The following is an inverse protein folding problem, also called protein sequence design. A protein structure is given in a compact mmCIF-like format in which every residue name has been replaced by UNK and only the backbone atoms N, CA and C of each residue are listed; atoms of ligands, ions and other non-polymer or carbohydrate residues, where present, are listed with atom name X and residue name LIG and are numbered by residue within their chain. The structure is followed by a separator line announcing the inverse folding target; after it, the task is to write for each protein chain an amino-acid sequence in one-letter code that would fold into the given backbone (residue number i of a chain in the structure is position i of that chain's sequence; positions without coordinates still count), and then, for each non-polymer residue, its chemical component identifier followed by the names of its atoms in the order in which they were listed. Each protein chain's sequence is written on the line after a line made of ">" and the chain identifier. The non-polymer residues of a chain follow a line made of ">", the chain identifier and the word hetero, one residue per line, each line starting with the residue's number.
data_IF_191831569051
#
_entry.id   IF_191831569051
#
_cell.length_a   1.000
_cell.length_b   1.000
_cell.length_c   1.000
_cell.angle_alpha   90.00
_cell.angle_beta   90.00
_cell.angle_gamma   90.00
#
_symmetry.space_group_name_H-M   'P 1'
#
loop_
_entity.id
_entity.type
_entity.pdbx_description
1 polymer ?
#
# COMPACT_ATOMS: atom_id res chain seq x y z
N UNK A 1 8.92 26.93 25.42
CA UNK A 1 8.69 26.10 24.44
C UNK A 1 9.76 25.32 23.78
N UNK A 2 9.89 23.85 23.46
CA UNK A 2 10.27 23.50 22.68
C UNK A 2 9.68 22.98 21.47
N UNK A 3 9.07 23.52 20.38
CA UNK A 3 8.03 22.48 19.36
C UNK A 3 8.65 21.86 18.41
N UNK A 4 10.48 21.77 18.26
CA UNK A 4 10.98 20.82 17.67
C UNK A 4 10.55 19.40 16.95
N UNK A 5 9.70 19.14 17.96
CA UNK A 5 9.29 17.68 17.71
C UNK A 5 8.10 17.61 17.23
N UNK A 6 7.27 18.74 16.95
CA UNK A 6 5.92 18.90 16.15
C UNK A 6 6.24 19.37 14.87
N UNK A 7 7.30 20.15 14.75
CA UNK A 7 7.67 21.06 13.36
C UNK A 7 8.56 19.82 12.67
N UNK A 8 9.71 18.90 13.26
CA UNK A 8 10.06 17.70 12.31
C UNK A 8 8.82 16.71 11.72
N UNK A 9 8.24 16.24 12.72
CA UNK A 9 7.19 15.71 12.03
C UNK A 9 6.55 16.63 11.28
N UNK A 10 5.69 17.48 11.45
CA UNK A 10 5.03 17.87 10.26
C UNK A 10 5.51 18.45 8.88
N UNK A 11 6.83 18.75 8.95
CA UNK A 11 8.17 18.70 7.76
C UNK A 11 7.76 18.18 6.86
N UNK A 12 8.49 16.36 7.84
CA UNK A 12 8.12 15.27 7.54
C UNK A 12 7.20 14.69 6.63
N UNK A 13 6.24 14.56 7.34
CA UNK A 13 4.90 14.18 6.77
C UNK A 13 4.11 14.47 5.85
N UNK A 14 3.72 15.70 6.03
CA UNK A 14 3.23 16.50 5.02
C UNK A 14 3.60 17.77 4.47
N UNK A 15 5.06 17.91 4.79
CA UNK A 15 5.60 18.97 3.64
C UNK A 15 6.59 18.40 2.62
N UNK A 16 7.11 17.18 2.73
CA UNK A 16 7.95 16.51 2.30
C UNK A 16 7.65 16.11 0.73
N UNK A 17 6.68 16.27 0.25
CA UNK A 17 5.62 15.81 -0.77
C UNK A 17 5.35 14.22 -1.22
N UNK A 18 6.48 13.34 -0.11
CA UNK A 18 5.67 11.77 0.00
C UNK A 18 4.72 11.58 0.16
N UNK A 19 3.61 10.30 0.23
CA UNK A 19 2.75 10.13 0.58
C UNK A 19 2.89 9.11 1.44
N UNK A 20 2.00 9.04 2.70
CA UNK A 20 2.00 8.24 3.36
C UNK A 20 0.72 7.71 3.82
N UNK A 21 0.90 6.49 4.52
CA UNK A 21 0.09 5.47 4.55
C UNK A 21 -0.32 4.77 5.91
N UNK A 22 -1.02 4.23 6.87
CA UNK A 22 -1.15 4.04 8.37
C UNK A 22 0.05 2.24 8.09
N UNK A 23 0.76 2.52 8.66
CA UNK A 23 1.40 1.13 9.15
C UNK A 23 1.55 -0.61 8.17
N UNK A 24 1.81 -0.28 6.95
CA UNK A 24 1.29 -1.34 6.15
C UNK A 24 3.15 -1.88 5.83
N UNK A 25 3.39 -3.14 5.36
CA UNK A 25 4.07 -3.90 4.76
C UNK A 25 3.54 -4.93 4.18
N UNK A 26 2.31 -4.85 4.23
CA UNK A 26 1.46 -6.01 4.20
C UNK A 26 2.28 -7.21 5.04
N UNK A 27 2.45 -6.74 6.08
CA UNK A 27 3.07 -7.33 7.24
C UNK A 27 3.29 -9.17 7.03
N UNK A 28 4.35 -9.32 7.72
CA UNK A 28 4.20 -10.70 8.88
C UNK A 28 5.10 -9.57 10.51
N UNK A 29 4.37 -9.67 11.26
CA UNK A 29 4.52 -9.39 12.48
C UNK A 29 4.27 -10.57 13.44
N UNK A 30 5.22 -11.48 12.92
CA UNK A 30 5.50 -12.18 14.51
C UNK A 30 5.61 -11.62 15.78
N UNK A 31 5.10 -11.28 16.65
CA UNK A 31 5.28 -11.20 18.05
C UNK A 31 6.30 -11.85 18.61
N UNK A 32 7.56 -10.69 18.39
CA UNK A 32 8.94 -10.94 19.18
C UNK A 32 9.38 -12.46 18.96
N UNK A 33 9.90 -12.64 17.78
CA UNK A 33 10.81 -13.20 17.20
C UNK A 33 12.16 -12.09 17.18
N UNK A 34 12.46 -12.17 18.15
CA UNK A 34 13.94 -11.31 18.48
C UNK A 34 13.58 -9.96 18.60
N UNK A 35 12.45 -9.79 19.14
CA UNK A 35 11.94 -8.31 19.72
C UNK A 35 12.90 -6.94 18.98
N UNK A 36 12.32 -7.51 17.23
CA UNK A 36 12.42 -7.12 16.15
C UNK A 36 10.74 -6.26 15.67
N UNK A 37 11.28 -4.64 15.31
CA UNK A 37 9.81 -4.39 15.19
C UNK A 37 9.58 -4.27 13.16
N UNK A 38 8.16 -3.40 13.36
CA UNK A 38 7.54 -3.63 11.87
C UNK A 38 8.24 -2.85 11.08
N UNK A 39 8.75 -3.38 9.82
CA UNK A 39 9.68 -2.91 8.97
C UNK A 39 9.23 -1.86 8.18
N UNK A 40 7.41 -1.16 8.05
CA UNK A 40 6.71 -0.38 7.23
C UNK A 40 6.86 0.37 8.55
N UNK A 41 6.68 0.37 9.50
CA UNK A 41 6.80 1.56 10.78
C UNK A 41 8.00 2.51 10.13
N UNK A 42 9.11 2.36 9.29
CA UNK A 42 9.87 2.66 9.01
C UNK A 42 10.02 3.89 8.05
N UNK A 43 8.57 4.50 7.50
CA UNK A 43 8.65 4.84 6.66
C UNK A 43 9.10 3.56 5.08
N UNK A 44 8.79 2.82 5.05
CA UNK A 44 9.12 2.33 3.78
C UNK A 44 7.81 1.91 3.00
N UNK A 45 7.99 1.95 1.71
CA UNK A 45 7.00 2.07 0.47
C UNK A 45 7.28 0.82 -0.04
N UNK A 46 6.79 -0.47 1.16
CA UNK A 46 7.03 -1.84 0.85
C UNK A 46 6.29 -2.67 -0.25
N UNK A 47 4.90 -1.78 -0.81
CA UNK A 47 4.31 -2.55 -1.91
C UNK A 47 3.81 -1.73 -2.71
N UNK A 48 4.82 -0.85 -2.77
CA UNK A 48 4.92 -0.04 -4.11
C UNK A 48 3.99 1.07 -5.05
N UNK A 49 3.10 1.20 -3.75
CA UNK A 49 1.67 1.80 -3.71
C UNK A 49 1.90 3.54 -3.95
N UNK A 50 3.57 4.03 -3.75
CA UNK A 50 3.64 4.81 -3.77
C UNK A 50 3.72 5.97 -2.38
N UNK A 51 3.11 4.73 -1.79
CA UNK A 51 2.96 5.42 -0.13
C UNK A 51 3.81 5.05 1.07
N UNK A 52 4.40 5.54 2.15
CA UNK A 52 4.94 5.02 2.73
C UNK A 52 4.27 4.95 4.05
N UNK A 53 4.61 3.49 4.09
CA UNK A 53 4.11 3.02 5.56
C UNK A 53 4.33 4.32 7.14
N UNK A 54 3.77 4.06 7.77
CA UNK A 54 4.11 4.87 8.95
C UNK A 54 2.78 4.62 10.46
N UNK A 55 2.83 4.09 11.46
CA UNK A 55 1.98 3.88 12.47
C UNK A 55 2.13 5.33 13.44
N UNK A 56 1.34 5.47 14.27
CA UNK A 56 0.72 6.30 15.62
C UNK A 56 2.40 6.21 16.65
N UNK A 57 2.89 5.17 16.57
CA UNK A 57 3.70 4.76 17.47
C UNK A 57 5.51 5.39 16.64
N UNK A 58 5.30 5.09 15.34
CA UNK A 58 6.47 5.53 14.95
C UNK A 58 6.65 7.08 14.15
N UNK A 59 4.97 7.10 13.51
CA UNK A 59 4.79 8.35 13.50
C UNK A 59 5.59 9.47 14.95
N UNK A 60 5.06 9.21 16.08
CA UNK A 60 6.17 9.75 17.39
C UNK A 60 7.34 9.41 17.43
N UNK A 61 8.12 8.24 17.09
CA UNK A 61 9.40 8.28 17.11
C UNK A 61 10.16 9.20 15.92
N UNK A 62 9.88 9.16 15.04
CA UNK A 62 10.07 9.79 13.52
C UNK A 62 10.38 11.76 14.14
N UNK A 63 9.58 11.87 14.75
CA UNK A 63 9.37 13.24 15.23
C UNK A 63 10.36 13.41 16.00
N UNK A 64 10.09 12.55 17.33
CA UNK A 64 11.48 12.70 18.49
C UNK A 64 12.90 12.55 17.77
N UNK A 65 13.38 11.77 17.20
CA UNK A 65 14.36 11.30 16.37
C UNK A 65 14.77 12.66 15.18
N UNK A 66 14.26 13.03 14.85
CA UNK A 66 14.67 14.33 13.77
C UNK A 66 14.80 15.34 14.48
N UNK A 67 14.36 15.86 15.87
CA UNK A 67 14.57 16.59 16.55
C UNK A 67 15.37 16.41 17.68
N UNK A 68 16.50 15.48 17.86
CA UNK A 68 17.75 15.08 17.93
C UNK A 68 17.63 14.64 19.84
N UNK A 69 16.09 13.80 19.75
CA UNK A 69 16.38 13.06 21.11
C UNK A 69 16.99 11.79 21.27
N UNK A 70 17.17 10.95 21.96
CA UNK A 70 18.05 10.46 21.70
C UNK A 70 17.27 8.55 22.62
N UNK A 71 16.06 8.58 21.26
CA UNK A 71 14.97 7.41 21.16
C UNK A 71 16.08 6.49 21.00
N UNK A 72 15.74 5.28 21.80
CA UNK A 72 16.13 3.56 21.49
C UNK A 72 15.83 3.42 19.75
N UNK A 73 16.76 2.97 19.00
CA UNK A 73 16.22 2.49 17.98
C UNK A 73 15.37 1.34 17.77
N UNK A 74 14.51 1.21 16.76
CA UNK A 74 13.41 0.50 16.92
C UNK A 74 13.19 -0.80 16.96
N UNK A 75 12.69 -1.84 17.92
CA UNK A 75 11.57 -1.33 17.52
C UNK A 75 11.03 0.15 18.93
N UNK A 76 10.23 1.03 18.24
CA UNK A 76 9.91 2.05 19.36
C UNK A 76 8.22 1.83 19.49
N UNK A 77 7.81 1.10 20.04
CA UNK A 77 6.63 0.76 20.52
C UNK A 77 5.62 1.88 21.57
N UNK A 78 3.97 1.73 21.05
CA UNK A 78 3.50 2.45 22.17
C UNK A 78 3.71 2.12 23.71
N UNK A 79 3.85 0.51 23.90
CA UNK A 79 4.33 -0.33 24.75
C UNK A 79 5.19 0.13 25.81
N UNK A 80 6.19 0.83 24.63
CA UNK A 80 7.38 1.67 25.57
C UNK A 80 6.95 2.85 26.27
N UNK A 81 5.92 3.50 25.84
CA UNK A 81 5.43 4.66 26.61
C UNK A 81 4.22 4.41 27.55
N UNK A 82 3.56 3.32 27.73
CA UNK A 82 2.39 3.05 28.44
C UNK A 82 2.06 1.91 28.15
N UNK A 83 1.75 1.11 29.29
CA UNK A 83 0.81 0.01 28.74
C UNK A 83 -0.85 -0.14 29.18
N UNK A 84 -1.23 1.09 28.51
CA UNK A 84 -2.93 1.15 28.78
C UNK A 84 -3.26 2.10 29.90
N UNK A 85 -2.92 1.82 31.38
CA UNK A 85 -2.97 2.14 32.33
C UNK A 85 -2.32 3.12 33.25
N UNK A 86 -0.83 2.60 32.82
CA UNK A 86 0.23 3.30 33.38
C UNK A 86 1.25 3.82 32.42
N UNK A 87 1.94 4.69 32.95
CA UNK A 87 3.43 5.43 32.17
C UNK A 87 4.36 4.12 32.51
N UNK A 88 5.38 3.62 31.70
CA UNK A 88 6.67 2.82 31.65
C UNK A 88 7.42 3.49 32.85
N UNK A 89 8.69 2.53 33.21
CA UNK A 89 9.95 3.30 33.62
C UNK A 89 10.62 3.80 32.48
N UNK A 90 10.38 3.97 31.22
CA UNK A 90 11.26 4.39 30.04
C UNK A 90 10.80 5.91 30.22
N UNK A 91 9.34 5.96 29.95
CA UNK A 91 8.60 7.29 29.76
C UNK A 91 8.52 7.88 31.00
N UNK A 92 8.90 7.44 32.45
CA UNK A 92 9.20 8.51 33.76
C UNK A 92 10.37 8.47 33.28
N UNK A 93 11.56 8.10 32.93
CA UNK A 93 12.66 8.76 32.82
C UNK A 93 13.40 9.83 31.85
N UNK A 94 12.30 9.58 31.03
CA UNK A 94 13.14 10.52 29.82
C UNK A 94 11.77 11.37 29.49
N UNK A 95 10.72 11.28 30.37
CA UNK A 95 9.77 12.53 29.75
C UNK A 95 8.36 13.19 31.37
N UNK A 96 8.42 14.16 31.46
CA UNK A 96 7.42 14.55 32.39
C UNK A 96 6.08 13.93 32.57
N UNK A 97 5.81 13.32 33.08
CA UNK A 97 4.21 12.78 32.80
C UNK A 97 3.07 14.09 33.04
N UNK A 98 2.44 14.48 32.03
CA UNK A 98 0.85 14.85 32.44
C UNK A 98 -0.14 14.13 32.61
N UNK A 99 -0.56 14.02 33.82
CA UNK A 99 -2.01 13.61 34.30
C UNK A 99 -2.80 13.71 33.60
N UNK A 100 -4.08 12.93 33.12
CA UNK A 100 -5.16 12.69 32.35
C UNK A 100 -5.84 14.20 32.67
N UNK A 101 -6.06 14.11 33.80
CA UNK A 101 -6.43 15.29 34.33
C UNK A 101 -6.08 16.83 34.11
N UNK A 102 -4.68 17.08 33.85
CA UNK A 102 -4.07 18.03 33.59
C UNK A 102 -4.70 18.15 31.84
N UNK A 103 -3.68 17.26 31.45
CA UNK A 103 -4.16 17.03 29.76
C UNK A 103 -5.11 17.47 29.29
N UNK A 104 -6.54 16.88 29.65
CA UNK A 104 -8.32 17.54 29.19
C UNK A 104 -8.57 18.87 29.64
N UNK A 105 -8.36 19.90 30.61
CA UNK A 105 -8.09 21.09 30.31
C UNK A 105 -7.91 21.49 29.03
N UNK A 106 -9.54 22.75 28.96
CA UNK A 106 -9.59 23.41 28.25
C UNK A 106 -8.35 24.38 28.23
N UNK A 107 -7.83 24.43 27.12
CA UNK A 107 -6.76 25.57 27.21
C UNK A 107 -5.74 25.44 28.66
N UNK A 108 -5.37 23.94 27.99
CA UNK A 108 -4.62 23.26 29.26
C UNK A 108 -2.89 23.66 29.40
N UNK A 109 -1.91 23.01 29.68
CA UNK A 109 -0.59 23.07 29.96
C UNK A 109 0.02 22.10 28.46
N UNK A 110 -0.26 21.72 27.88
CA UNK A 110 0.25 21.03 26.54
C UNK A 110 0.60 21.97 25.55
N UNK A 111 1.43 21.51 24.95
CA UNK A 111 2.60 22.29 24.41
C UNK A 111 2.64 21.50 22.60
N UNK A 112 3.14 22.45 22.00
CA UNK A 112 3.56 22.32 20.79
C UNK A 112 4.28 20.68 20.66
N UNK A 113 4.27 19.77 20.81
CA UNK A 113 5.18 18.54 20.51
C UNK A 113 5.52 17.42 21.86
N UNK A 114 4.49 17.77 22.38
CA UNK A 114 3.68 17.08 23.60
C UNK A 114 3.41 15.50 23.25
N UNK A 115 3.62 14.88 23.87
CA UNK A 115 2.89 13.29 23.20
C UNK A 115 1.68 12.88 23.75
N UNK A 116 0.40 13.17 23.32
CA UNK A 116 -0.87 12.45 23.87
C UNK A 116 -0.85 10.96 23.87
N UNK A 117 -1.69 10.48 24.92
CA UNK A 117 -1.73 9.38 25.19
C UNK A 117 -3.08 8.63 25.37
N UNK A 118 -3.99 7.92 24.33
CA UNK A 118 -5.20 7.16 24.15
C UNK A 118 -5.08 6.27 24.64
N UNK A 119 -6.19 5.77 25.11
CA UNK A 119 -6.62 4.33 25.56
C UNK A 119 -8.38 3.80 24.95
N UNK A 120 -8.37 2.80 24.13
CA UNK A 120 -9.70 2.24 23.87
C UNK A 120 -10.16 1.74 24.94
N UNK A 121 -12.02 2.54 25.34
CA UNK A 121 -12.47 1.62 26.34
C UNK A 121 -13.00 0.94 26.42
N UNK A 122 -13.22 -0.16 27.25
CA UNK A 122 -13.59 -1.92 27.28
C UNK A 122 -12.33 -2.26 26.43
N UNK A 123 -11.51 -2.02 26.00
CA UNK A 123 -10.67 -2.64 25.25
C UNK A 123 -9.46 -2.51 25.43
N UNK A 124 -7.83 -2.97 24.76
CA UNK A 124 -6.58 -2.87 25.07
C UNK A 124 -6.06 -2.12 23.78
N UNK A 125 -6.77 -1.52 23.26
CA UNK A 125 -6.34 -0.56 22.00
C UNK A 125 -5.49 0.42 22.65
N UNK A 126 -4.71 0.68 22.30
CA UNK A 126 -3.68 1.86 22.67
C UNK A 126 -3.24 2.86 21.51
N UNK A 127 -3.07 4.18 21.61
CA UNK A 127 -3.26 4.84 20.21
C UNK A 127 -2.26 6.21 20.86
N UNK A 128 -1.29 7.03 20.46
CA UNK A 128 -0.66 8.19 20.45
C UNK A 128 -0.24 9.13 19.53
N UNK A 129 -0.37 10.61 19.72
CA UNK A 129 -0.36 11.60 18.84
C UNK A 129 0.88 12.85 19.14
N UNK A 130 1.33 13.49 18.33
CA UNK A 130 1.83 14.91 18.84
C UNK A 130 1.18 15.77 18.77
N UNK A 131 0.84 16.81 19.75
CA UNK A 131 -0.05 18.03 20.18
C UNK A 131 0.59 18.90 19.34
N UNK A 132 0.02 19.48 18.45
CA UNK A 132 0.39 20.76 17.96
C UNK A 132 -0.31 21.90 18.86
N UNK A 133 -1.17 22.01 19.28
CA UNK A 133 -1.73 23.21 20.29
C UNK A 133 -3.53 23.29 20.67
N UNK A 134 -3.74 23.95 21.00
CA UNK A 134 -5.57 24.37 21.05
C UNK A 134 -6.29 24.65 20.18
N UNK A 135 -7.23 24.71 19.74
CA UNK A 135 -7.96 25.59 19.18
C UNK A 135 -8.66 26.71 20.21
N UNK A 136 -9.46 27.85 19.20
CA UNK A 136 -10.26 28.80 19.85
C UNK A 136 -11.51 28.28 21.21
N UNK A 137 -11.37 26.98 20.86
CA UNK A 137 -12.19 26.88 22.30
C UNK A 137 -11.79 25.53 23.35
N UNK A 138 -10.48 25.89 23.36
CA UNK A 138 -9.75 24.90 24.27
C UNK A 138 -9.44 23.78 24.18
N UNK A 139 -10.20 23.19 23.06
CA UNK A 139 -10.05 21.60 22.42
C UNK A 139 -8.48 21.68 21.69
N UNK A 140 -7.87 20.38 22.30
CA UNK A 140 -6.85 19.93 21.69
C UNK A 140 -6.44 19.28 20.26
N UNK A 141 -5.97 20.17 19.81
CA UNK A 141 -5.38 19.68 18.06
C UNK A 141 -4.36 18.97 18.11
N UNK A 142 -3.67 17.30 17.17
CA UNK A 142 -2.96 17.23 17.57
C UNK A 142 -2.70 16.64 16.07
N UNK A 143 -1.18 15.97 15.96
CA UNK A 143 -1.43 15.02 14.28
C UNK A 143 -0.47 14.04 14.79
N UNK A 144 -1.25 12.71 13.81
CA UNK A 144 -1.00 11.16 14.25
C UNK A 144 -1.56 10.47 12.93
N UNK A 145 -0.42 9.52 13.24
CA UNK A 145 -1.02 8.10 12.37
C UNK A 145 -2.23 7.82 12.32
N UNK A 146 -3.35 7.63 11.31
CA UNK A 146 -4.39 7.37 11.64
C UNK A 146 -5.12 6.32 11.33
N UNK A 147 -5.77 4.86 12.31
CA UNK A 147 -5.82 3.70 11.28
C UNK A 147 -6.42 3.22 10.06
N UNK A 148 -5.92 3.17 8.67
CA UNK A 148 -6.17 3.03 8.11
C UNK A 148 -6.41 4.42 6.86
N UNK A 149 -5.67 5.43 7.33
CA UNK A 149 -6.03 6.62 6.40
C UNK A 149 -4.04 7.02 6.10
N UNK A 150 -3.47 6.82 7.22
CA UNK A 150 -2.01 7.55 7.60
C UNK A 150 -2.09 8.93 8.33
N UNK A 151 -1.05 9.94 8.36
CA UNK A 151 -0.45 11.05 8.83
C UNK A 151 -2.03 11.38 8.88
N UNK A 152 -2.46 12.53 9.67
CA UNK A 152 -3.72 13.61 9.69
C UNK A 152 -3.45 14.29 11.23
N UNK A 153 -4.33 15.09 11.25
CA UNK A 153 -4.83 16.62 11.76
C UNK A 153 -6.28 16.21 12.51
N UNK A 154 -6.12 16.12 13.72
CA UNK A 154 -6.93 15.83 14.34
C UNK A 154 -7.40 16.71 15.68
N UNK A 155 -8.86 17.37 15.85
CA UNK A 155 -9.27 18.63 16.85
C UNK A 155 -10.02 17.23 17.57
N UNK A 156 -9.79 17.02 19.45
CA UNK A 156 -10.21 16.54 20.15
C UNK A 156 -11.60 16.98 20.72
N UNK A 157 -13.06 16.94 20.15
CA UNK A 157 -14.04 17.15 20.57
C UNK A 157 -14.69 16.23 22.14
N UNK A 158 -14.64 17.42 22.70
CA UNK A 158 -15.08 16.06 24.30
C UNK A 158 -16.40 15.45 24.10
N UNK A 159 -16.21 14.40 25.05
CA UNK A 159 -17.65 13.56 24.38
C UNK A 159 -17.69 12.33 23.03
N UNK A 160 -16.45 12.75 22.49
CA UNK A 160 -16.49 12.15 20.70
C UNK A 160 -15.49 10.87 20.97
N UNK A 161 -14.98 10.57 19.69
CA UNK A 161 -14.26 8.97 19.56
C UNK A 161 -13.25 9.27 20.28
N UNK A 162 -12.08 10.42 20.68
CA UNK A 162 -10.93 10.51 21.08
C UNK A 162 -11.01 11.06 22.83
N UNK A 163 -11.92 11.16 23.05
CA UNK A 163 -12.29 11.54 24.76
C UNK A 163 -13.49 11.54 25.59
N UNK A 164 -14.03 9.77 24.91
CA UNK A 164 -15.72 9.67 25.01
C UNK A 164 -16.24 8.54 24.97
N UNK A 165 -16.26 8.32 23.30
CA UNK A 165 -17.49 7.10 23.12
C UNK A 165 -16.56 5.72 22.73
N UNK A 166 -15.25 6.11 22.63
CA UNK A 166 -14.50 4.88 22.16
C UNK A 166 -13.16 4.85 22.70
N UNK A 167 -12.52 6.16 22.72
CA UNK A 167 -11.39 6.70 23.43
C UNK A 167 -11.08 7.10 24.53
N UNK A 168 -10.28 7.22 25.67
CA UNK A 168 -10.23 7.84 26.75
C UNK A 168 -8.67 8.56 26.78
N UNK A 169 -8.45 9.52 27.11
CA UNK A 169 -7.03 10.18 26.96
C UNK A 169 -6.69 9.47 28.36
N UNK A 170 -5.43 9.19 28.20
CA UNK A 170 -4.51 8.65 29.61
C UNK A 170 -3.69 9.65 30.84
N UNK A 171 -3.30 10.89 29.75
CA UNK A 171 -2.38 11.88 29.55
C UNK A 171 -1.48 12.12 28.69
N UNK A 172 -0.56 13.24 29.02
CA UNK A 172 0.31 13.45 27.79
C UNK A 172 1.95 13.04 28.65
N UNK A 173 2.82 13.09 27.80
CA UNK A 173 4.58 12.86 28.27
C UNK A 173 4.71 14.43 27.47
N UNK A 174 5.90 14.98 28.09
CA UNK A 174 6.57 15.74 28.02
C UNK A 174 7.84 15.78 27.54
N UNK A 175 8.70 15.85 26.25
CA UNK A 175 10.54 15.23 27.05
C UNK A 175 10.92 16.29 27.24
N UNK A 176 12.11 15.70 28.04
CA UNK A 176 12.72 16.81 29.02
C UNK A 176 14.31 17.20 28.54
N UNK A 177 14.59 18.25 28.41
CA UNK A 177 15.94 18.68 27.95
C UNK A 177 17.03 17.77 28.05
N UNK A 178 17.49 17.10 28.99
CA UNK A 178 18.38 16.34 28.71
C UNK A 178 18.24 14.95 27.98
N UNK A 179 16.98 14.68 27.51
CA UNK A 179 16.52 14.12 26.44
C UNK A 179 16.96 13.92 25.21
N UNK A 180 17.37 15.44 24.75
CA UNK A 180 17.52 16.00 23.60
C UNK A 180 19.54 16.06 23.68
N UNK A 181 19.79 15.07 22.28
CA UNK A 181 20.96 15.18 22.24
C UNK A 181 21.77 15.36 21.29
N UNK A 182 21.43 15.68 20.48
CA UNK A 182 21.47 16.58 19.07
C UNK A 182 20.48 17.59 18.71
N UNK A 183 21.30 18.84 18.08
CA UNK A 183 20.22 19.54 16.90
C UNK A 183 19.28 19.05 16.45
N UNK A 184 18.07 19.64 16.16
CA UNK A 184 17.10 19.33 15.21
C UNK A 184 17.02 19.37 13.84
N UNK A 185 16.82 18.38 13.10
CA UNK A 185 17.32 18.11 11.37
C UNK A 185 17.32 19.33 10.87
N UNK A 186 15.97 19.99 10.66
CA UNK A 186 15.85 20.82 10.00
C UNK A 186 16.75 22.40 10.77
N UNK A 187 17.34 22.29 11.88
CA UNK A 187 17.41 23.38 12.64
C UNK A 187 16.21 23.86 13.21
N UNK A 188 15.96 24.81 14.03
CA UNK A 188 14.80 25.65 14.85
C UNK A 188 14.31 26.08 13.68
N UNK A 189 14.16 26.38 12.77
CA UNK A 189 13.62 27.25 11.72
C UNK A 189 12.09 26.91 11.77
N UNK A 190 11.01 27.62 12.43
CA UNK A 190 9.88 27.12 12.13
C UNK A 190 9.45 27.59 10.72
N UNK A 191 8.68 27.06 10.11
CA UNK A 191 8.45 27.30 8.53
C UNK A 191 7.51 28.54 9.03
N UNK A 192 7.45 29.35 7.96
CA UNK A 192 6.78 30.68 8.00
C UNK A 192 4.95 30.49 7.82
N UNK A 193 3.98 30.20 8.81
CA UNK A 193 2.92 29.79 8.38
C UNK A 193 2.52 31.76 7.84
N UNK A 194 2.59 31.67 6.60
CA UNK A 194 1.86 33.02 6.17
C UNK A 194 0.42 33.12 6.60
N UNK A 195 0.44 33.60 7.56
CA UNK A 195 -1.25 33.82 8.07
C UNK A 195 -2.22 34.66 7.25
N UNK A 196 -3.34 34.12 7.53
CA UNK A 196 -4.77 34.67 6.55
C UNK A 196 -5.84 34.08 7.47
N UNK A 197 -5.98 34.68 8.73
CA UNK A 197 -7.17 35.12 8.36
C UNK A 197 -7.77 36.16 7.92
N UNK A 198 -9.16 36.27 7.26
CA UNK A 198 -9.40 36.81 8.30
C UNK A 198 -11.13 36.35 8.83
N UNK A 199 -11.65 36.72 10.09
CA UNK A 199 -13.63 37.12 10.14
C UNK A 199 -14.17 36.10 10.66
N UNK A 200 -14.56 35.70 11.94
CA UNK A 200 -15.64 35.28 12.29
C UNK A 200 -17.12 36.50 12.05
N UNK A 201 -17.97 36.19 12.70
CA UNK A 201 -18.70 35.00 13.13
C UNK A 201 -20.65 34.86 12.34
N UNK A 202 -20.99 34.21 12.93
CA UNK A 202 -22.42 33.87 12.85
C UNK A 202 -22.98 31.98 13.26
N UNK A 203 -23.28 31.79 13.87
CA UNK A 203 -24.61 30.61 14.23
C UNK A 203 -25.38 31.38 14.96
N UNK A 204 -26.75 30.72 14.80
CA UNK A 204 -27.06 28.98 15.14
C UNK A 204 -28.51 28.86 14.43
N UNK A 205 -28.74 27.45 14.39
CA UNK A 205 -30.06 26.62 14.30
C UNK A 205 -30.03 25.38 13.85
N UNK A 206 -30.40 24.42 15.00
CA UNK A 206 -30.95 23.25 15.18
C UNK A 206 -31.79 22.90 14.38
N UNK A 207 -31.21 21.65 14.89
CA UNK A 207 -32.58 20.03 14.70
C UNK A 207 -33.24 19.58 13.42
N UNK A 208 -32.63 18.12 12.98
CA UNK A 208 -33.98 17.26 13.23
C UNK A 208 -33.27 16.24 12.74
N UNK A 209 -33.39 14.96 13.37
CA UNK A 209 -33.74 13.44 12.91
C UNK A 209 -35.01 12.74 12.67
N UNK A 210 -35.54 12.20 11.73
CA UNK A 210 -35.24 10.95 11.16
C UNK A 210 -35.92 10.23 10.01
N UNK A 211 -35.33 9.66 8.87
CA UNK A 211 -35.82 8.86 8.37
C UNK A 211 -35.31 7.83 7.26
N UNK A 212 -35.32 6.63 7.02
CA UNK A 212 -34.78 6.29 6.43
C UNK A 212 -34.81 6.06 4.90
N UNK A 213 -33.90 5.67 4.41
CA UNK A 213 -33.87 4.86 2.98
C UNK A 213 -32.39 4.48 2.17
N UNK A 214 -32.37 4.24 1.41
CA UNK A 214 -31.47 3.02 0.47
C UNK A 214 -29.80 3.47 0.35
N UNK A 215 -28.94 2.73 0.26
CA UNK A 215 -27.67 2.65 0.40
C UNK A 215 -26.59 3.76 -0.15
N UNK A 216 -25.95 3.82 0.43
CA UNK A 216 -24.60 4.16 -0.34
C UNK A 216 -22.94 3.73 0.55
N UNK A 217 -22.16 2.83 -0.19
CA UNK A 217 -20.86 3.00 0.03
C UNK A 217 -20.05 2.29 1.11
N UNK A 218 -20.79 0.86 1.00
CA UNK A 218 -20.05 -0.06 1.72
C UNK A 218 -18.42 -0.27 1.55
N UNK A 219 -17.30 0.35 2.87
CA UNK A 219 -15.69 0.23 2.75
C UNK A 219 -15.89 -0.93 3.37
N UNK A 220 -15.54 -2.10 2.99
CA UNK A 220 -15.00 -3.48 3.31
C UNK A 220 -14.39 -4.11 4.29
N UNK A 221 -15.07 -5.02 5.30
CA UNK A 221 -14.55 -5.26 6.88
C UNK A 221 -13.61 -6.51 6.50
N UNK A 222 -12.71 -6.77 7.28
CA UNK A 222 -11.97 -7.86 7.73
C UNK A 222 -12.53 -8.84 8.37
N UNK A 223 -12.13 -10.26 7.75
CA UNK A 223 -12.49 -11.71 8.10
C UNK A 223 -12.08 -12.46 8.87
N UNK A 224 -12.41 -13.18 9.67
CA UNK A 224 -11.28 -14.14 10.39
C UNK A 224 -12.51 -16.00 10.66
N UNK A 225 -11.60 -16.61 10.84
CA UNK A 225 -12.02 -17.79 11.16
C UNK A 225 -12.85 -18.18 12.45
N UNK A 226 -14.12 -18.11 12.31
CA UNK A 226 -15.07 -17.73 13.51
C UNK A 226 -16.02 -16.58 12.88
N UNK A 227 -15.44 -15.91 12.36
CA UNK A 227 -16.58 -15.14 11.92
C UNK A 227 -17.95 -14.93 11.16
N UNK A 228 -18.43 -14.34 11.27
CA UNK A 228 -20.72 -15.11 10.75
C UNK A 228 -20.82 -13.77 9.93
N UNK A 229 -21.74 -14.06 8.83
CA UNK A 229 -22.27 -12.75 8.28
C UNK A 229 -22.05 -12.85 6.54
N UNK A 230 -22.76 -11.95 6.04
CA UNK A 230 -22.87 -11.46 4.45
C UNK A 230 -21.46 -11.17 3.94
N UNK A 231 -20.53 -11.02 5.24
CA UNK A 231 -18.82 -10.31 4.60
C UNK A 231 -18.50 -11.73 4.25
N UNK A 232 -18.10 -13.24 5.30
CA UNK A 232 -17.91 -14.02 5.13
C UNK A 232 -18.57 -15.17 3.75
N UNK A 233 -19.80 -14.90 3.70
CA UNK A 233 -20.59 -15.31 2.58
C UNK A 233 -19.47 -14.86 1.13
N UNK A 234 -19.95 -13.63 1.13
CA UNK A 234 -19.05 -12.77 -0.32
C UNK A 234 -17.58 -13.35 0.04
N UNK A 235 -16.63 -13.69 0.81
CA UNK A 235 -15.59 -14.39 0.85
C UNK A 235 -15.63 -15.62 0.36
N UNK A 236 -16.35 -16.40 0.95
CA UNK A 236 -16.74 -17.95 0.75
C UNK A 236 -16.65 -18.23 -1.11
N UNK A 237 -17.81 -16.94 -1.60
CA UNK A 237 -17.99 -16.99 -2.96
C UNK A 237 -16.85 -16.81 -3.44
N UNK A 238 -15.34 -15.49 -3.46
CA UNK A 238 -14.51 -15.29 -3.60
C UNK A 238 -13.70 -15.88 -4.29
N UNK A 239 -13.32 -16.78 -3.20
CA UNK A 239 -12.04 -17.82 -3.31
C UNK A 239 -12.54 -19.00 -3.66
N UNK A 240 -14.26 -19.43 -4.00
CA UNK A 240 -14.21 -20.48 -5.34
C UNK A 240 -14.58 -20.23 -6.31
N UNK A 241 -14.21 -18.65 -6.57
CA UNK A 241 -14.10 -18.37 -8.02
C UNK A 241 -12.91 -18.25 -8.46
N UNK A 242 -12.08 -17.59 -7.60
CA UNK A 242 -10.41 -18.36 -7.54
C UNK A 242 -9.95 -19.54 -7.80
N UNK A 243 -10.75 -20.61 -7.65
CA UNK A 243 -10.35 -22.03 -8.10
C UNK A 243 -9.90 -22.58 -6.67
N UNK A 244 -9.72 -21.98 -5.51
CA UNK A 244 -8.85 -22.26 -4.18
C UNK A 244 -10.26 -23.48 -3.58
N UNK A 245 -9.75 -24.43 -3.04
CA UNK A 245 -10.27 -25.70 -2.41
C UNK A 245 -9.33 -25.69 -1.09
N UNK A 246 -10.24 -26.40 -0.28
CA UNK A 246 -9.65 -26.24 1.38
C UNK A 246 -8.34 -27.66 1.18
N UNK A 247 -7.58 -28.18 2.05
CA UNK A 247 -6.46 -29.09 2.37
C UNK A 247 -6.96 -30.41 1.93
N UNK A 248 -7.84 -31.19 1.37
CA UNK A 248 -8.34 -32.05 0.73
C UNK A 248 -8.34 -32.13 -0.02
N UNK A 249 -8.21 -30.64 -1.27
CA UNK A 249 -9.05 -30.45 -2.61
C UNK A 249 -10.60 -30.35 -2.77
N UNK A 250 -11.19 -30.11 -1.73
CA UNK A 250 -12.95 -30.09 -1.47
C UNK A 250 -12.77 -28.81 -1.78
N UNK A 251 -14.22 -28.27 -2.62
CA UNK A 251 -14.86 -27.06 -2.23
C UNK A 251 -15.30 -26.56 -1.25
N UNK A 252 -15.28 -25.32 -1.17
CA UNK A 252 -15.74 -24.47 0.36
C UNK A 252 -17.51 -24.15 0.54
N UNK A 253 -18.04 -24.34 1.28
CA UNK A 253 -19.27 -24.19 1.43
C UNK A 253 -19.69 -22.93 1.48
N UNK A 254 -20.87 -22.29 1.53
CA UNK A 254 -20.86 -20.72 1.73
C UNK A 254 -22.09 -20.58 2.41
N UNK A 255 -22.10 -21.17 3.80
CA UNK A 255 -22.90 -21.11 4.72
C UNK A 255 -22.81 -20.00 5.84
N UNK A 256 -22.23 -18.54 4.83
CA UNK A 256 -21.97 -17.29 6.22
C UNK A 256 -21.32 -18.15 7.71
N UNK A 257 -20.38 -18.68 7.37
CA UNK A 257 -19.62 -19.27 8.40
C UNK A 257 -18.10 -19.32 8.40
N UNK A 258 -17.06 -18.96 9.01
CA UNK A 258 -15.87 -18.64 8.75
C UNK A 258 -15.23 -20.00 9.29
N UNK A 259 -15.69 -21.25 8.87
CA UNK A 259 -15.33 -22.60 9.09
C UNK A 259 -14.01 -23.31 9.16
N UNK A 260 -13.67 -24.15 9.75
CA UNK A 260 -12.48 -24.45 9.29
C UNK A 260 -11.71 -25.00 7.90
N UNK A 261 -12.76 -25.84 6.89
CA UNK A 261 -12.89 -25.65 5.54
C UNK A 261 -12.39 -24.06 5.10
N UNK A 262 -13.32 -23.49 5.04
CA UNK A 262 -12.66 -21.78 4.76
C UNK A 262 -11.29 -21.15 4.91
N UNK A 263 -11.24 -21.58 6.63
CA UNK A 263 -9.75 -21.21 6.75
C UNK A 263 -8.78 -21.98 6.05
N UNK A 264 -9.13 -23.28 6.17
CA UNK A 264 -7.72 -24.07 5.25
C UNK A 264 -7.97 -23.75 3.53
N UNK A 265 -8.91 -23.52 2.63
CA UNK A 265 -8.77 -22.85 1.28
C UNK A 265 -8.51 -21.26 1.36
N UNK A 266 -8.74 -20.65 2.45
CA UNK A 266 -7.98 -19.06 2.70
C UNK A 266 -6.58 -19.45 2.59
N UNK A 267 -6.07 -20.61 3.69
CA UNK A 267 -4.27 -20.93 3.87
C UNK A 267 -3.91 -21.08 2.39
N UNK A 268 -4.65 -22.04 1.61
CA UNK A 268 -4.00 -22.43 0.08
C UNK A 268 -4.08 -21.45 -0.58
N UNK A 269 -5.04 -20.36 -0.63
CA UNK A 269 -5.18 -19.39 -1.87
C UNK A 269 -3.65 -18.34 -1.34
N UNK A 270 -3.90 -17.85 -0.05
CA UNK A 270 -2.53 -17.09 0.33
C UNK A 270 -1.16 -17.77 0.11
N UNK A 271 -1.45 -19.41 0.59
CA UNK A 271 0.02 -19.84 -0.13
C UNK A 271 0.63 -19.56 -1.65
N UNK A 272 -1.18 -19.55 -2.73
CA UNK A 272 -0.27 -19.99 -3.80
C UNK A 272 0.38 -18.27 -4.48
N UNK A 273 -0.98 -17.31 -3.79
CA UNK A 273 -0.30 -15.96 -3.81
C UNK A 273 0.75 -15.52 -3.06
N UNK A 274 1.56 -16.24 -2.43
CA UNK A 274 2.85 -15.79 -1.80
C UNK A 274 2.34 -14.95 -0.58
N UNK A 275 1.17 -14.91 -0.28
CA UNK A 275 0.75 -14.44 1.31
C UNK A 275 0.86 -15.38 2.18
N UNK A 276 0.75 -14.73 3.09
CA UNK A 276 0.61 -15.64 4.72
C UNK A 276 -0.87 -16.52 4.57
N UNK A 277 -0.68 -17.90 5.06
CA UNK A 277 -1.45 -18.94 4.94
C UNK A 277 -1.98 -19.19 6.25
N UNK A 278 -2.34 -18.13 6.40
CA UNK A 278 -3.14 -17.86 8.16
C UNK A 278 -4.66 -17.90 7.85
N UNK A 279 -5.26 -18.15 6.96
CA UNK A 279 -6.51 -18.73 6.96
C UNK A 279 -7.67 -17.43 7.03
N UNK A 280 -6.75 -16.17 7.04
CA UNK A 280 -7.92 -15.35 7.82
C UNK A 280 -7.98 -14.15 6.63
N UNK A 281 -9.24 -13.64 6.31
CA UNK A 281 -9.38 -12.72 4.99
C UNK A 281 -9.47 -11.30 5.29
N UNK A 282 -8.33 -10.96 5.97
CA UNK A 282 -7.50 -9.61 6.16
C UNK A 282 -7.70 -8.71 4.84
N UNK A 283 -7.48 -7.23 4.82
CA UNK A 283 -7.40 -6.43 3.80
C UNK A 283 -6.34 -6.96 2.53
N UNK A 284 -5.17 -7.54 2.93
CA UNK A 284 -3.99 -8.35 2.22
C UNK A 284 -4.88 -9.64 1.60
N UNK A 285 -5.54 -10.28 1.97
CA UNK A 285 -6.38 -11.29 1.23
C UNK A 285 -7.45 -10.77 0.46
N UNK A 286 -7.81 -9.64 1.43
CA UNK A 286 -9.00 -9.61 0.20
C UNK A 286 -8.28 -8.52 -1.00
N UNK A 287 -7.35 -8.15 -0.87
CA UNK A 287 -6.40 -7.05 -2.01
C UNK A 287 -5.85 -8.07 -2.76
N UNK A 288 -5.21 -9.04 -2.71
CA UNK A 288 -4.60 -10.36 -3.03
C UNK A 288 -6.04 -11.40 -3.56
N UNK A 289 -6.86 -11.41 -2.72
CA UNK A 289 -8.00 -12.01 -3.94
C UNK A 289 -8.87 -10.98 -4.82
N UNK A 290 -8.27 -9.60 -4.28
CA UNK A 290 -8.90 -8.51 -5.41
C UNK A 290 -7.60 -8.39 -6.68
N UNK A 291 -6.45 -8.62 -5.76
CA UNK A 291 -5.71 -8.83 -7.01
C UNK A 291 -5.15 -9.84 -7.95
N UNK A 292 -5.66 -11.06 -7.35
CA UNK A 292 -5.62 -12.16 -7.94
C UNK A 292 -6.81 -12.39 -8.84
N UNK A 293 -8.26 -11.80 -8.57
CA UNK A 293 -9.07 -11.34 -9.17
C UNK A 293 -8.95 -10.60 -10.37
N UNK A 294 -7.75 -9.47 -10.19
CA UNK A 294 -7.22 -8.44 -10.89
C UNK A 294 -6.11 -9.19 -11.98
N UNK A 295 -5.61 -10.40 -11.15
CA UNK A 295 -4.35 -11.20 -12.30
C UNK A 295 -5.30 -11.94 -12.88
N UNK A 296 -6.11 -12.78 -12.62
CA UNK A 296 -6.82 -13.24 -13.60
C UNK A 296 -8.09 -12.63 -14.39
N UNK A 297 -8.19 -11.45 -14.27
CA UNK A 297 -8.70 -10.93 -15.02
C UNK A 297 -7.09 -9.81 -15.99
N UNK A 298 -6.33 -10.06 -15.51
CA UNK A 298 -4.98 -9.03 -16.57
C UNK A 298 -3.80 -9.55 -16.76
N UNK A 299 -3.35 -11.03 -16.46
CA UNK A 299 -2.27 -11.99 -16.60
C UNK A 299 -1.21 -11.66 -16.00
N UNK A 300 0.10 -12.51 -15.89
CA UNK A 300 1.38 -12.06 -15.20
C UNK A 300 2.51 -11.36 -16.18
N UNK A 301 3.14 -10.33 -15.35
CA UNK A 301 3.96 -9.78 -16.06
C UNK A 301 5.65 -9.71 -17.16
N UNK A 302 5.07 -9.66 -18.02
CA UNK A 302 6.56 -9.58 -19.14
C UNK A 302 8.29 -9.73 -18.40
N UNK A 303 8.63 -8.95 -17.00
CA UNK A 303 9.47 -8.81 -16.60
C UNK A 303 10.03 -10.68 -15.34
N UNK A 304 8.65 -11.30 -15.20
CA UNK A 304 8.56 -12.42 -14.53
C UNK A 304 9.01 -13.11 -15.32
N UNK A 305 9.43 -14.66 -15.37
CA UNK A 305 9.64 -15.64 -16.09
C UNK A 305 8.37 -16.48 -15.61
N UNK A 306 6.94 -16.39 -14.83
CA UNK A 306 6.29 -17.11 -15.76
C UNK A 306 5.33 -16.31 -16.48
N UNK A 307 5.72 -14.87 -17.26
CA UNK A 307 4.80 -14.85 -18.56
C UNK A 307 5.19 -15.52 -19.80
N UNK A 308 4.47 -15.59 -20.76
CA UNK A 308 4.60 -16.39 -22.13
C UNK A 308 5.66 -15.73 -22.95
N UNK A 309 5.33 -14.53 -22.60
CA UNK A 309 6.88 -13.68 -23.53
C UNK A 309 7.91 -13.78 -22.49
N UNK A 310 8.32 -13.63 -21.61
CA UNK A 310 9.26 -13.27 -20.98
C UNK A 310 10.57 -13.43 -21.56
N UNK A 311 10.66 -14.48 -22.06
CA UNK A 311 12.11 -14.78 -23.08
C UNK A 311 12.15 -13.74 -23.94
N UNK A 312 10.84 -12.92 -24.96
CA UNK A 312 11.18 -12.29 -25.91
C UNK A 312 11.05 -10.75 -25.53
N UNK A 313 10.91 -10.19 -24.08
CA UNK A 313 10.75 -9.09 -22.97
C UNK A 313 12.27 -9.20 -23.17
N UNK A 314 12.81 -10.25 -22.30
CA UNK A 314 14.58 -10.26 -22.25
C UNK A 314 15.66 -10.10 -23.52
N UNK A 315 15.14 -10.73 -24.33
CA UNK A 315 15.73 -9.85 -25.43
C UNK A 315 15.49 -8.51 -26.08
N UNK A 316 14.18 -7.98 -26.05
CA UNK A 316 13.92 -6.60 -26.01
C UNK A 316 14.81 -5.29 -25.13
N UNK A 317 14.79 -6.29 -23.66
CA UNK A 317 15.71 -5.71 -22.69
C UNK A 317 16.83 -5.29 -23.32
N UNK A 318 17.64 -6.16 -23.65
CA UNK A 318 19.41 -6.52 -24.08
C UNK A 318 19.31 -5.50 -25.69
N UNK A 319 18.29 -5.39 -26.13
CA UNK A 319 18.83 -4.35 -27.38
C UNK A 319 18.51 -3.10 -27.55
N UNK A 320 17.51 -2.77 -26.17
CA UNK A 320 17.33 -1.48 -25.42
C UNK A 320 18.71 -1.21 -25.01
N UNK A 321 19.02 -1.35 -24.17
CA UNK A 321 20.44 -1.72 -23.11
C UNK A 321 21.63 -1.23 -24.04
N UNK A 322 21.68 -1.83 -25.46
CA UNK A 322 21.99 -1.78 -26.32
C UNK A 322 22.34 -0.52 -27.11
N UNK A 323 21.33 0.18 -27.65
CA UNK A 323 20.68 1.25 -28.08
C UNK A 323 21.12 2.52 -27.26
N UNK A 324 20.55 2.19 -25.97
CA UNK A 324 20.68 3.55 -25.27
C UNK A 324 22.38 3.61 -24.72
N UNK A 325 23.34 2.58 -24.81
CA UNK A 325 24.90 2.62 -24.33
C UNK A 325 25.25 3.05 -25.79
N UNK A 326 24.97 3.30 -27.37
CA UNK A 326 25.25 3.79 -28.36
C UNK A 326 24.65 5.22 -28.46
N UNK A 327 24.42 5.77 -27.63
CA UNK A 327 23.19 6.93 -27.41
C UNK A 327 23.82 8.03 -26.40
N UNK A 328 24.93 7.02 -25.40
CA UNK A 328 25.16 7.09 -23.95
C UNK A 328 24.37 7.52 -23.13
N UNK A 329 23.41 7.18 -23.36
CA UNK A 329 21.89 6.68 -21.73
C UNK A 329 22.33 5.40 -21.03
N UNK A 330 21.74 5.45 -20.04
CA UNK A 330 21.84 4.74 -18.59
C UNK A 330 20.55 3.62 -18.52
N UNK A 331 20.22 2.32 -18.60
CA UNK A 331 19.47 1.75 -18.18
C UNK A 331 18.29 2.64 -16.90
N UNK A 332 17.17 3.20 -17.55
CA UNK A 332 16.32 3.95 -16.32
C UNK A 332 14.89 3.22 -16.48
N UNK A 333 13.75 3.56 -16.05
CA UNK A 333 12.57 3.64 -16.43
C UNK A 333 11.57 3.46 -17.93
N UNK A 334 12.97 4.91 -18.40
CA UNK A 334 12.30 5.17 -19.46
C UNK A 334 12.51 4.31 -21.27
N UNK A 335 13.76 3.23 -20.50
CA UNK A 335 14.61 2.17 -21.25
C UNK A 335 13.24 0.97 -20.52
N UNK A 336 12.91 0.79 -19.82
CA UNK A 336 11.72 -0.76 -19.07
C UNK A 336 10.58 0.12 -19.93
N UNK A 337 10.14 1.08 -20.62
CA UNK A 337 9.10 0.89 -20.92
C UNK A 337 9.09 1.01 -22.56
N UNK A 338 10.10 1.52 -22.83
CA UNK A 338 10.81 1.30 -23.95
C UNK A 338 10.29 -0.52 -25.02
N UNK A 339 11.29 -1.41 -24.07
CA UNK A 339 11.26 -2.90 -23.78
C UNK A 339 9.75 -3.79 -23.75
N UNK A 340 8.83 -2.92 -22.93
CA UNK A 340 7.77 -3.58 -22.73
C UNK A 340 6.99 -3.73 -24.14
N UNK A 341 6.71 -2.27 -24.31
CA UNK A 341 6.24 -1.84 -25.45
C UNK A 341 7.00 -2.71 -26.63
N UNK A 342 8.11 -2.78 -27.21
CA UNK A 342 9.04 -3.32 -28.36
C UNK A 342 8.22 -4.93 -28.19
N UNK A 343 8.12 -5.54 -27.01
CA UNK A 343 7.86 -6.87 -26.90
C UNK A 343 6.40 -7.06 -27.35
N UNK A 344 5.36 -6.15 -26.84
CA UNK A 344 4.16 -6.83 -27.57
C UNK A 344 3.98 -5.94 -28.99
N UNK A 345 4.31 -5.31 -29.56
CA UNK A 345 4.95 -4.83 -30.82
C UNK A 345 5.47 -5.88 -31.55
N UNK A 346 6.25 -6.47 -31.39
CA UNK A 346 7.16 -7.36 -32.04
C UNK A 346 6.50 -8.84 -32.11
N UNK A 347 5.31 -9.32 -31.27
CA UNK A 347 4.38 -10.00 -31.28
C UNK A 347 3.44 -10.15 -32.06
N UNK A 348 2.78 -8.92 -32.01
CA UNK A 348 1.63 -8.77 -32.96
C UNK A 348 2.11 -8.36 -34.25
N UNK A 349 3.12 -8.73 -34.46
CA UNK A 349 3.69 -8.93 -36.21
C UNK A 349 4.42 -10.23 -36.34
N UNK A 350 4.23 -10.91 -35.12
CA UNK A 350 4.20 -12.88 -35.53
C UNK A 350 5.88 -12.62 -34.95
N UNK A 351 6.87 -11.75 -34.43
CA UNK A 351 7.85 -12.23 -34.33
C UNK A 351 7.97 -13.07 -33.14
N UNK A 352 8.84 -13.74 -33.18
CA UNK A 352 9.67 -14.89 -32.90
C UNK A 352 10.93 -14.69 -31.53
N UNK A 353 11.42 -13.89 -32.01
CA UNK A 353 12.99 -13.14 -31.63
C UNK A 353 12.87 -11.63 -31.95
N UNK A 354 13.77 -11.36 -30.75
CA UNK A 354 14.16 -9.16 -31.16
C UNK A 354 15.79 -9.74 -31.37
N UNK A 355 16.37 -9.36 -32.16
CA UNK A 355 17.80 -9.40 -32.19
C UNK A 355 18.22 -8.24 -31.64
N UNK A 356 17.71 -7.15 -32.74
CA UNK A 356 18.05 -5.19 -32.35
C UNK A 356 16.82 -5.00 -32.30
N UNK A 357 17.27 -3.52 -31.82
CA UNK A 357 16.21 -2.34 -31.95
C UNK A 357 16.96 -1.27 -31.69
N UNK A 358 16.32 -0.02 -32.87
CA UNK A 358 17.10 0.67 -33.79
C UNK A 358 16.09 1.74 -34.44
N UNK A 359 16.61 3.23 -33.87
CA UNK A 359 15.80 4.52 -33.99
C UNK A 359 15.87 4.80 -35.48
N UNK A 360 14.66 5.84 -35.91
CA UNK A 360 14.62 6.50 -37.09
C UNK A 360 15.85 7.91 -36.70
N UNK A 361 16.43 8.36 -37.69
CA UNK A 361 16.94 9.77 -37.56
C UNK A 361 16.94 10.53 -36.05
N UNK A 362 15.21 10.92 -36.08
CA UNK A 362 14.94 12.08 -34.85
C UNK A 362 14.65 11.05 -33.77
N UNK A 363 14.92 10.15 -33.45
CA UNK A 363 14.63 9.11 -32.31
C UNK A 363 12.95 9.03 -32.26
N UNK A 364 12.08 9.37 -32.79
CA UNK A 364 10.78 9.15 -32.75
C UNK A 364 9.81 8.09 -32.45
N UNK A 365 10.65 7.13 -33.18
CA UNK A 365 10.47 6.00 -33.62
C UNK A 365 11.35 5.07 -33.34
N UNK A 366 11.22 3.30 -32.81
CA UNK A 366 11.88 2.55 -32.75
C UNK A 366 11.42 1.26 -33.99
N UNK A 367 12.51 0.57 -34.26
CA UNK A 367 11.97 -0.98 -35.00
C UNK A 367 12.65 -2.19 -33.71
N UNK A 368 11.87 -2.65 -33.82
CA UNK A 368 12.14 -4.55 -33.60
C UNK A 368 12.77 -4.80 -34.57
N UNK A 369 13.31 -5.55 -34.74
CA UNK A 369 14.59 -6.12 -35.75
C UNK A 369 14.50 -7.87 -35.44
N UNK A 370 14.12 -8.51 -36.39
CA UNK A 370 14.08 -9.90 -36.03
C UNK A 370 15.49 -10.57 -37.18
N UNK A 371 16.36 -11.15 -37.24
CA UNK A 371 17.48 -11.40 -38.17
C UNK A 371 18.67 -10.45 -38.33
N UNK A 372 19.63 -10.72 -39.42
CA UNK A 372 20.46 -9.85 -39.10
C UNK A 372 20.17 -8.48 -40.16
N UNK A 373 20.56 -7.28 -39.40
CA UNK A 373 20.00 -6.11 -40.55
C UNK A 373 20.46 -5.64 -41.47
N UNK A 374 21.52 -6.63 -41.96
CA UNK A 374 21.65 -6.40 -43.68
C UNK A 374 20.64 -7.43 -44.86
N UNK A 375 20.15 -8.68 -43.81
CA UNK A 375 19.68 -9.57 -44.59
C UNK A 375 17.79 -8.93 -44.91
N UNK A 376 18.02 -9.48 -46.21
CA UNK A 376 16.68 -8.81 -47.24
C UNK A 376 15.79 -10.04 -46.29
N UNK A 377 15.89 -10.78 -45.81
CA UNK A 377 14.68 -11.32 -44.86
C UNK A 377 14.16 -11.04 -43.60
N UNK A 378 15.16 -9.88 -43.10
CA UNK A 378 14.98 -9.55 -41.40
C UNK A 378 13.06 -9.14 -41.34
N UNK A 379 12.69 -9.28 -40.09
CA UNK A 379 11.61 -8.86 -39.88
C UNK A 379 11.82 -7.68 -38.96
N UNK A 380 10.34 -6.72 -39.21
CA UNK A 380 10.47 -5.49 -39.10
C UNK A 380 9.50 -5.18 -37.80
N UNK A 381 9.20 -4.82 -36.96
CA UNK A 381 8.26 -4.15 -36.20
C UNK A 381 8.11 -2.51 -35.73
N UNK A 382 7.22 -1.79 -36.16
CA UNK A 382 7.52 0.00 -35.48
C UNK A 382 6.95 -0.05 -34.36
N UNK A 383 7.89 0.82 -33.46
CA UNK A 383 7.44 1.32 -32.10
C UNK A 383 7.30 2.64 -32.08
N UNK A 384 6.51 3.36 -31.54
CA UNK A 384 6.51 4.58 -31.27
C UNK A 384 7.16 5.09 -30.34
N UNK A 385 8.17 5.63 -30.26
CA UNK A 385 8.71 5.92 -28.65
C UNK A 385 8.12 7.02 -28.02
N UNK A 386 7.06 8.15 -28.44
CA UNK A 386 6.03 8.78 -27.24
C UNK A 386 4.67 7.37 -26.61
N UNK A 387 4.82 6.75 -27.68
CA UNK A 387 3.37 5.81 -26.87
C UNK A 387 4.31 4.90 -25.69
N UNK A 388 5.73 4.53 -26.57
CA UNK A 388 6.45 3.82 -24.68
C UNK A 388 6.46 4.15 -23.75
N UNK A 389 7.30 5.74 -24.03
CA UNK A 389 7.30 6.83 -22.89
C UNK A 389 5.85 6.77 -22.03
N UNK A 390 4.84 6.45 -22.41
CA UNK A 390 3.65 6.34 -21.74
C UNK A 390 3.08 5.51 -21.72
N UNK A 391 3.77 4.48 -21.71
CA UNK A 391 2.80 2.59 -21.23
C UNK A 391 4.18 2.44 -20.72
N UNK A 392 3.28 2.29 -19.14
CA UNK A 392 4.49 1.80 -18.31
C UNK A 392 4.13 0.15 -19.00
N UNK A 393 5.13 -1.09 -17.99
CA UNK A 393 5.64 -2.13 -18.42
C UNK A 393 4.45 -3.25 -18.08
N UNK A 394 3.61 -2.62 -17.04
CA UNK A 394 2.59 -3.61 -16.79
C UNK A 394 1.41 -3.65 -17.49
N UNK A 395 1.19 -2.31 -18.19
CA UNK A 395 0.07 -1.94 -19.46
C UNK A 395 0.41 -2.85 -20.68
N UNK A 396 1.77 -2.93 -21.00
CA UNK A 396 2.21 -3.74 -22.13
C UNK A 396 2.28 -5.38 -22.29
N UNK A 397 2.38 -5.56 -20.80
CA UNK A 397 2.14 -7.15 -20.24
C UNK A 397 1.03 -7.63 -20.29
N UNK A 398 0.09 -6.87 -20.17
CA UNK A 398 -1.58 -7.50 -20.21
C UNK A 398 -2.07 -7.55 -21.58
N UNK A 399 -1.66 -6.48 -22.38
CA UNK A 399 -1.79 -6.35 -24.21
C UNK A 399 -0.98 -7.72 -24.68
N UNK A 400 -0.08 -7.85 -23.98
CA UNK A 400 0.36 -9.03 -24.83
C UNK A 400 -0.03 -10.78 -24.35
N UNK A 401 -0.61 -10.51 -23.02
CA UNK A 401 -1.01 -11.70 -22.85
C UNK A 401 -2.61 -11.98 -23.44
N UNK A 402 -3.47 -11.01 -23.76
CA UNK A 402 -4.92 -11.26 -24.40
C UNK A 402 -4.23 -11.68 -26.03
N UNK A 403 -3.47 -10.94 -26.77
CA UNK A 403 -3.11 -11.33 -28.01
C UNK A 403 -2.66 -12.79 -28.15
N UNK A 404 -1.56 -13.37 -26.99
CA UNK A 404 -1.41 -14.76 -26.95
C UNK A 404 -3.00 -15.86 -26.78
N UNK A 405 -4.05 -15.26 -25.77
CA UNK A 405 -5.20 -15.92 -25.70
C UNK A 405 -5.90 -16.42 -26.84
N UNK A 406 -5.89 -15.29 -27.64
CA UNK A 406 -6.54 -15.20 -29.49
C UNK A 406 -5.62 -15.82 -29.96
N UNK A 407 -4.70 -15.93 -30.33
CA UNK A 407 -3.83 -16.90 -31.09
C UNK A 407 -4.21 -18.57 -30.92
N UNK A 408 -4.33 -19.06 -29.36
CA UNK A 408 -4.26 -20.26 -28.89
C UNK A 408 -5.74 -20.70 -29.21
N UNK A 409 -6.96 -20.05 -29.35
CA UNK A 409 -8.27 -19.97 -29.69
C UNK A 409 -8.79 -20.64 -30.71
N UNK A 410 -8.08 -19.78 -31.68
CA UNK A 410 -8.02 -20.17 -33.07
C UNK A 410 -7.63 -21.39 -33.60
N UNK A 411 -6.32 -21.52 -33.43
CA UNK A 411 -5.70 -23.11 -33.46
C UNK A 411 -6.49 -24.19 -32.97
N UNK A 412 -6.95 -23.95 -31.81
CA UNK A 412 -7.76 -25.34 -31.17
C UNK A 412 -9.04 -25.69 -31.97
N UNK A 413 -9.88 -24.48 -32.83
CA UNK A 413 -10.69 -24.39 -33.47
C UNK A 413 -10.88 -25.07 -34.86
N UNK A 414 -9.28 -24.59 -35.61
CA UNK A 414 -9.27 -25.24 -36.51
C UNK A 414 -8.89 -26.72 -36.69
N UNK A 415 -8.09 -27.34 -35.57
CA UNK A 415 -7.50 -28.61 -35.06
C UNK A 415 -8.94 -29.43 -35.08
N UNK A 416 -10.01 -28.79 -34.47
CA UNK A 416 -11.37 -29.63 -34.05
C UNK A 416 -12.11 -30.03 -35.33
N UNK A 417 -11.98 -28.99 -35.93
CA UNK A 417 -12.62 -29.19 -37.66
C UNK A 417 -12.00 -29.86 -38.22
N UNK A 418 -10.53 -29.91 -38.41
CA UNK A 418 -9.68 -30.69 -39.28
C UNK A 418 -10.04 -32.76 -38.82
N UNK A 419 -10.15 -32.54 -37.65
CA UNK A 419 -10.53 -34.12 -36.81
C UNK A 419 -11.63 -34.28 -37.33
N UNK A 420 -13.05 -33.59 -37.03
CA UNK A 420 -13.82 -33.95 -37.26
C UNK A 420 -14.40 -34.18 -38.99
N UNK A 421 -13.61 -33.88 -39.71
CA UNK A 421 -13.89 -33.98 -41.19
C UNK A 421 -13.09 -35.13 -41.59
N UNK A 422 -11.66 -35.02 -40.96
CA UNK A 422 -11.49 -36.46 -40.90
C UNK A 422 -11.80 -38.17 -40.49
N UNK A 423 -12.66 -37.96 -39.34
CA UNK A 423 -13.84 -38.69 -38.81
C UNK A 423 -14.88 -38.82 -39.44
N UNK A 424 -15.50 -37.77 -40.09
CA UNK A 424 -16.40 -37.74 -41.45
C UNK A 424 -15.74 -38.70 -42.37
N UNK A 425 -15.05 -38.41 -42.93
CA UNK A 425 -14.10 -39.03 -44.42
C UNK A 425 -13.80 -40.71 -43.72
N UNK A 426 -13.70 -40.66 -42.64
CA UNK A 426 -13.69 -42.27 -42.51
C UNK A 426 -14.65 -43.16 -42.01
N UNK A 427 -15.75 -42.93 -41.48
CA UNK A 427 -17.41 -42.85 -41.47
C UNK A 427 -17.68 -42.94 -42.62
N UNK A 428 -17.25 -42.49 -43.81
CA UNK A 428 -17.87 -42.52 -45.46
C UNK A 428 -17.18 -43.36 -46.10
N UNK A 429 -16.13 -44.02 -45.62
CA UNK A 429 -15.37 -45.44 -46.49
C UNK A 429 -15.68 -46.28 -45.75
#
# INVERSE_FOLDING_TARGET
>A
MNPDIYNEARIHFFESGQKFEYGRPNHVYHSKINGRSDPSRTEQDLDGDGKRGVDCSSFVWRGLHDAGYNVAKEPFGTSDLFNGHQTTAYAKSHFDVISANDARKPHGNLQPGDIIMFKEKGGTGQHVGIVRDYDSHGNIRFIGSQVGTGPGEVTIQPGRYWDGDKMEIMGALRAKPEFQTKAPLHGGQAPHDKAQEPATPKQPGTSAKPEAHTPPDHKAATLHPGDKGADVQRLQERLNALGVTDANGKRLDTDSHFGQHTKEAVERFQREHKLDPDGVVGKKTLDAIEAAEKLRAHGPRMDSPEHPDHKLYEQARKAVERLDAQHGHVWDERSERVAGLTTLTAKQHGMTSIDHVVTNQDATKAYAVQGDLNSPFKQTAEVDMQKALATPLDKSSEMAAQHHATQQGQHVEQAQQAQQQQTQQQQQR
#
